data_IF_330162381745
#
_entry.id   IF_330162381745
#
_cell.length_a   1.000
_cell.length_b   1.000
_cell.length_c   1.000
_cell.angle_alpha   90.00
_cell.angle_beta   90.00
_cell.angle_gamma   90.00
#
_symmetry.space_group_name_H-M   'P 1'
#
loop_
_entity.id
_entity.type
_entity.pdbx_description
1 polymer ?
#
# COMPACT_ATOMS: atom_id res chain seq x y z
N UNK A 1 4.60 -19.36 -1.04
CA UNK A 1 2.80 -19.64 -1.86
C UNK A 1 3.45 -18.41 -2.06
N UNK A 2 2.25 -18.17 -3.28
CA UNK A 2 2.38 -16.72 -4.15
C UNK A 2 0.94 -16.85 -4.62
N UNK A 3 0.97 -16.38 -5.62
CA UNK A 3 -0.86 -16.60 -6.48
C UNK A 3 -0.50 -17.13 -7.79
N UNK A 4 0.33 -18.32 -7.80
CA UNK A 4 -0.12 -19.07 -8.83
C UNK A 4 -1.24 -19.88 -9.21
N UNK A 5 -1.79 -19.67 -7.85
CA UNK A 5 -3.01 -20.75 -7.79
C UNK A 5 -4.62 -19.85 -8.39
N UNK A 6 -4.27 -18.61 -9.09
CA UNK A 6 -4.84 -17.74 -9.76
C UNK A 6 -4.61 -17.26 -11.13
N UNK A 7 -3.36 -18.14 -11.42
CA UNK A 7 -3.10 -18.45 -12.94
C UNK A 7 -4.17 -18.71 -14.09
N UNK A 8 -4.28 -18.12 -15.29
CA UNK A 8 -5.63 -17.80 -15.47
C UNK A 8 -6.70 -17.11 -15.61
N UNK A 9 -6.60 -16.32 -14.47
CA UNK A 9 -7.98 -15.39 -13.64
C UNK A 9 -8.01 -13.77 -14.47
N UNK A 10 -6.96 -13.68 -15.80
CA UNK A 10 -6.60 -12.56 -16.23
C UNK A 10 -7.94 -11.65 -15.86
N UNK A 11 -9.17 -11.79 -16.39
CA UNK A 11 -10.23 -10.87 -16.05
C UNK A 11 -10.81 -10.58 -14.92
N UNK A 12 -10.04 -11.12 -13.95
CA UNK A 12 -10.52 -10.34 -12.47
C UNK A 12 -10.20 -8.84 -12.21
N UNK A 13 -11.33 -8.37 -11.89
CA UNK A 13 -10.67 -7.10 -12.05
C UNK A 13 -10.84 -6.72 -10.12
N UNK A 14 -11.35 -7.37 -9.39
CA UNK A 14 -11.21 -6.99 -7.29
C UNK A 14 -11.00 -8.61 -7.00
N UNK A 15 -9.84 -8.56 -6.08
CA UNK A 15 -9.49 -9.72 -5.49
C UNK A 15 -9.69 -9.48 -4.28
N UNK A 16 -10.09 -10.15 -2.85
CA UNK A 16 -9.83 -10.22 -1.90
C UNK A 16 -9.37 -11.40 -0.92
N UNK A 17 -8.10 -10.88 -0.27
CA UNK A 17 -8.06 -12.11 0.20
C UNK A 17 -8.50 -11.95 2.11
N UNK A 18 -9.01 -13.16 2.40
CA UNK A 18 -9.31 -12.93 4.04
C UNK A 18 -8.50 -14.07 4.50
N UNK A 19 -7.62 -13.84 5.37
CA UNK A 19 -6.68 -15.16 6.44
C UNK A 19 -5.61 -15.78 5.34
N UNK A 20 -5.28 -15.28 4.14
CA UNK A 20 -4.71 -16.27 3.65
C UNK A 20 -2.75 -17.00 4.31
N UNK A 21 -3.60 -17.87 4.97
CA UNK A 21 -2.24 -18.53 6.28
C UNK A 21 -1.13 -18.93 5.29
N UNK A 22 -0.96 -19.05 4.03
CA UNK A 22 0.43 -19.49 3.26
C UNK A 22 0.44 -18.28 2.45
N UNK A 23 -0.03 -17.49 2.15
CA UNK A 23 1.06 -16.10 0.86
C UNK A 23 2.47 -15.75 1.83
N UNK A 24 3.24 -15.76 1.27
CA UNK A 24 4.33 -15.43 1.71
C UNK A 24 4.85 -14.22 0.83
N UNK A 25 4.46 -14.27 -0.59
CA UNK A 25 4.57 -13.06 -1.53
C UNK A 25 3.43 -12.72 -2.51
N UNK A 26 4.11 -11.44 -2.79
CA UNK A 26 2.48 -11.30 -4.35
C UNK A 26 3.25 -12.19 -5.35
N UNK A 27 4.32 -12.62 -5.69
CA UNK A 27 4.88 -13.53 -6.94
C UNK A 27 3.49 -13.88 -7.82
N UNK A 28 3.20 -13.91 -8.89
CA UNK A 28 2.35 -14.46 -10.08
C UNK A 28 1.42 -13.50 -9.89
N UNK A 29 1.17 -12.63 -9.27
CA UNK A 29 0.19 -11.88 -9.42
C UNK A 29 -0.31 -11.11 -10.07
N UNK A 30 0.81 -10.82 -11.36
CA UNK A 30 0.85 -9.73 -13.01
C UNK A 30 0.15 -10.62 -13.82
N UNK A 31 -0.37 -12.06 -13.14
CA UNK A 31 -1.43 -12.56 -14.28
C UNK A 31 -2.80 -12.45 -14.22
N UNK A 32 -2.74 -11.57 -13.21
CA UNK A 32 -4.23 -10.92 -13.04
C UNK A 32 -4.50 -9.50 -13.58
N UNK A 33 -4.01 -9.56 -14.89
CA UNK A 33 -3.98 -8.19 -15.61
C UNK A 33 -4.61 -6.96 -15.94
N UNK A 34 -6.10 -7.20 -15.63
CA UNK A 34 -6.99 -6.59 -15.44
C UNK A 34 -7.75 -6.09 -13.82
N UNK A 35 -6.81 -6.18 -12.78
CA UNK A 35 -6.97 -6.54 -11.88
C UNK A 35 -6.86 -4.71 -10.99
N UNK A 36 -8.01 -4.14 -10.64
CA UNK A 36 -8.08 -2.62 -10.50
C UNK A 36 -8.17 -2.95 -8.59
N UNK A 37 -8.94 -3.72 -8.09
CA UNK A 37 -8.44 -3.58 -6.28
C UNK A 37 -7.71 -5.31 -6.17
N UNK A 38 -7.39 -4.85 -4.99
CA UNK A 38 -6.13 -6.00 -4.33
C UNK A 38 -6.31 -5.49 -2.91
N UNK A 39 -7.17 -6.53 -2.13
CA UNK A 39 -7.01 -6.82 -0.50
C UNK A 39 -6.66 -7.71 -0.09
N UNK A 40 -5.85 -7.63 0.79
CA UNK A 40 -5.18 -8.59 1.46
C UNK A 40 -5.23 -8.20 3.23
N UNK A 41 -6.13 -9.59 3.58
CA UNK A 41 -6.53 -8.98 5.41
C UNK A 41 -6.01 -10.03 6.09
N UNK A 42 -5.26 -10.06 7.44
CA UNK A 42 -4.83 -10.98 8.10
C UNK A 42 -3.78 -11.50 7.52
N UNK A 43 -3.06 -11.17 6.51
CA UNK A 43 -2.07 -12.51 5.72
C UNK A 43 -0.39 -12.43 7.15
N UNK A 44 -1.06 -13.46 7.56
CA UNK A 44 0.42 -13.74 8.81
C UNK A 44 1.42 -13.98 8.37
N UNK A 45 1.90 -14.49 7.52
CA UNK A 45 3.38 -14.94 6.14
C UNK A 45 3.57 -14.17 5.67
N UNK A 46 2.81 -13.20 5.05
CA UNK A 46 3.04 -12.38 3.79
C UNK A 46 4.14 -11.43 4.05
N UNK A 47 4.88 -11.35 4.25
CA UNK A 47 6.47 -10.44 4.14
C UNK A 47 7.04 -9.38 3.05
N UNK A 48 6.23 -9.52 1.66
CA UNK A 48 7.02 -9.16 0.61
C UNK A 48 5.80 -8.92 -0.04
N UNK A 49 5.89 -7.77 -0.63
CA UNK A 49 4.97 -7.13 -1.63
C UNK A 49 5.62 -7.77 -3.27
N UNK A 50 6.39 -7.93 -2.93
CA UNK A 50 7.04 -8.66 -4.53
C UNK A 50 6.48 -9.43 -5.46
N UNK A 51 6.31 -8.64 -6.74
CA UNK A 51 5.20 -9.44 -7.65
C UNK A 51 3.87 -8.34 -8.14
N UNK A 52 3.70 -7.08 -7.18
CA UNK A 52 2.52 -6.28 -7.09
C UNK A 52 2.99 -5.34 -8.16
N UNK A 53 4.21 -4.95 -8.54
CA UNK A 53 4.98 -4.32 -9.51
C UNK A 53 4.56 -4.51 -10.78
N UNK A 54 4.28 -5.80 -11.11
CA UNK A 54 3.73 -6.25 -12.53
C UNK A 54 1.94 -5.18 -12.38
N UNK A 55 1.31 -5.67 -11.77
CA UNK A 55 -0.30 -4.67 -11.74
C UNK A 55 -0.36 -3.98 -12.40
N UNK A 56 -0.44 -3.35 -14.01
CA UNK A 56 -0.55 -2.10 -14.18
C UNK A 56 -1.52 -1.05 -14.47
N UNK A 57 -2.86 -2.42 -14.03
CA UNK A 57 -3.91 -1.19 -13.78
C UNK A 57 -4.60 -1.21 -12.23
N UNK A 58 -3.84 -1.95 -11.38
CA UNK A 58 -4.04 -1.52 -9.99
C UNK A 58 -4.42 -0.03 -9.97
N UNK A 59 -5.51 0.30 -8.81
CA UNK A 59 -6.50 1.53 -8.56
C UNK A 59 -6.09 1.62 -6.84
N UNK A 60 -6.43 0.30 -6.42
CA UNK A 60 -6.53 0.17 -5.35
C UNK A 60 -6.32 -0.92 -4.54
N UNK A 61 -5.09 -0.45 -3.36
CA UNK A 61 -4.06 -1.46 -2.48
C UNK A 61 -4.89 -1.53 -1.33
N UNK A 62 -5.45 -2.37 -0.49
CA UNK A 62 -5.48 -2.56 0.74
C UNK A 62 -5.00 -4.07 1.50
N UNK A 63 -3.97 -3.31 2.88
CA UNK A 63 -3.55 -3.89 2.98
C UNK A 63 -4.16 -4.02 4.67
N UNK A 64 -4.74 -5.14 5.32
CA UNK A 64 -4.99 -4.94 6.79
C UNK A 64 -4.44 -5.67 7.54
N UNK A 65 -4.23 -5.90 9.28
CA UNK A 65 -3.23 -6.70 9.70
C UNK A 65 -2.01 -7.31 8.98
N UNK A 66 -1.40 -7.08 8.41
CA UNK A 66 -0.16 -7.71 7.55
C UNK A 66 1.08 -7.47 7.88
N UNK A 67 1.23 -8.00 8.78
CA UNK A 67 2.06 -7.18 10.03
C UNK A 67 3.50 -7.50 9.53
N UNK A 68 4.16 -8.66 8.54
CA UNK A 68 5.48 -8.62 8.19
C UNK A 68 5.70 -7.92 7.83
N UNK A 69 4.98 -6.97 7.00
CA UNK A 69 5.12 -6.21 5.74
C UNK A 69 6.21 -4.95 6.49
N UNK A 70 7.50 -5.00 5.53
CA UNK A 70 8.19 -3.88 6.34
C UNK A 70 8.70 -2.89 5.28
N UNK A 71 8.61 -3.08 3.87
CA UNK A 71 9.27 -2.58 2.94
C UNK A 71 7.58 -2.37 1.90
N UNK A 72 7.71 -1.41 1.49
CA UNK A 72 6.35 -0.86 0.37
C UNK A 72 7.12 0.00 -0.73
N UNK A 73 8.42 -0.93 -1.10
CA UNK A 73 9.42 -0.19 -2.43
C UNK A 73 8.63 -0.91 -4.07
N UNK A 74 8.07 -2.35 -3.79
CA UNK A 74 7.26 -2.12 -4.93
C UNK A 74 6.20 -1.62 -5.30
N UNK A 75 5.06 -1.20 -4.86
CA UNK A 75 4.13 -0.13 -4.45
C UNK A 75 4.73 1.09 -5.52
N UNK A 76 6.06 1.68 -5.78
CA UNK A 76 6.36 3.06 -6.72
C UNK A 76 6.26 2.56 -8.12
N UNK A 77 6.10 0.95 -8.38
CA UNK A 77 5.89 1.19 -9.56
C UNK A 77 4.23 1.19 -10.27
N UNK A 78 3.41 1.45 -9.33
CA UNK A 78 1.95 0.97 -9.48
C UNK A 78 1.38 2.45 -10.09
N UNK A 79 1.88 3.10 -10.86
CA UNK A 79 1.62 4.16 -11.63
C UNK A 79 -0.33 4.88 -11.51
N UNK A 80 -1.17 3.91 -11.97
CA UNK A 80 -2.40 4.22 -11.46
C UNK A 80 -3.70 4.10 -10.32
N UNK A 81 -2.29 4.02 -9.22
CA UNK A 81 -2.63 3.78 -7.75
C UNK A 81 -3.49 5.09 -7.62
N UNK A 82 -4.66 4.65 -7.29
CA UNK A 82 -4.97 6.14 -6.26
C UNK A 82 -5.52 5.84 -5.18
N UNK A 83 -5.51 4.80 -4.33
CA UNK A 83 -5.82 4.56 -2.81
C UNK A 83 -4.72 3.49 -2.55
N UNK A 84 -4.35 4.00 -1.69
CA UNK A 84 -3.17 2.87 -0.75
C UNK A 84 -3.92 2.98 1.06
N UNK A 85 -4.47 1.53 1.40
CA UNK A 85 -4.58 1.60 2.55
C UNK A 85 -3.39 0.66 3.23
N UNK A 86 -3.06 1.01 4.26
CA UNK A 86 -2.09 0.22 4.90
C UNK A 86 -2.72 0.49 6.94
N UNK A 87 -3.64 -0.46 7.22
CA UNK A 87 -3.91 -0.81 8.53
C UNK A 87 -3.27 -1.39 9.17
N UNK A 88 -3.23 -1.36 10.25
CA UNK A 88 -2.71 -2.77 11.27
C UNK A 88 -1.21 -2.94 10.71
N UNK A 89 -0.70 -2.82 10.31
CA UNK A 89 0.35 -3.32 9.59
C UNK A 89 1.85 -3.29 10.09
N UNK A 90 1.68 -2.53 11.24
CA UNK A 90 2.93 -2.52 12.13
C UNK A 90 4.25 -1.84 11.35
N UNK A 91 5.53 -2.07 11.18
CA UNK A 91 6.47 -1.29 10.74
C UNK A 91 6.90 -1.41 9.66
N UNK A 92 6.61 0.18 8.91
CA UNK A 92 7.14 -0.03 7.37
C UNK A 92 8.36 1.19 7.49
N UNK A 93 9.21 0.72 6.89
CA UNK A 93 10.33 1.49 6.68
C UNK A 93 10.46 2.67 6.59
N UNK A 94 9.91 3.09 5.02
CA UNK A 94 9.83 4.47 4.42
C UNK A 94 8.38 4.22 3.75
N UNK A 95 8.10 5.56 3.68
CA UNK A 95 6.97 6.13 2.58
C UNK A 95 7.85 6.79 1.40
N UNK A 96 8.87 6.72 1.34
CA UNK A 96 9.64 7.44 0.22
C UNK A 96 9.36 6.90 -1.09
N UNK A 97 9.19 5.65 -1.39
CA UNK A 97 8.38 4.78 -2.47
C UNK A 97 7.44 5.28 -3.06
N UNK A 98 6.58 6.24 -2.26
CA UNK A 98 4.98 6.72 -3.03
C UNK A 98 5.48 8.18 -3.17
N UNK A 99 6.51 8.87 -3.57
CA UNK A 99 7.15 9.84 -4.06
C UNK A 99 6.92 9.84 -5.86
N UNK A 100 6.75 8.71 -6.43
CA UNK A 100 5.85 8.50 -7.98
C UNK A 100 4.95 8.19 -8.00
N UNK A 101 4.30 8.58 -6.83
CA UNK A 101 2.82 7.74 -6.84
C UNK A 101 1.51 9.06 -7.51
N UNK A 102 1.97 9.45 -8.40
CA UNK A 102 1.14 10.78 -8.92
C UNK A 102 -0.32 11.09 -9.14
N UNK A 103 -0.97 9.73 -9.17
CA UNK A 103 -1.90 9.09 -9.52
C UNK A 103 -3.04 9.24 -7.65
N UNK A 104 -2.29 8.91 -6.51
CA UNK A 104 -2.58 8.66 -5.67
C UNK A 104 -3.35 9.95 -4.83
N UNK A 105 -4.51 9.39 -4.22
CA UNK A 105 -5.65 10.56 -4.00
C UNK A 105 -5.61 10.41 -2.53
N UNK A 106 -5.74 8.94 -2.02
CA UNK A 106 -5.53 8.67 -0.63
C UNK A 106 -4.61 8.10 -0.17
N UNK A 107 -4.10 8.06 1.15
CA UNK A 107 -2.82 7.16 1.70
C UNK A 107 -3.49 7.07 3.21
N UNK A 108 -3.79 5.71 3.72
CA UNK A 108 -4.31 5.61 4.79
C UNK A 108 -3.13 4.41 5.90
N UNK A 109 -2.48 4.90 6.69
CA UNK A 109 -1.65 4.10 7.81
C UNK A 109 -1.71 4.79 8.94
N UNK A 110 -2.84 4.02 9.70
CA UNK A 110 -3.26 3.81 10.96
C UNK A 110 -3.31 2.78 11.69
N UNK A 111 -3.75 2.74 13.02
CA UNK A 111 -3.51 1.90 13.86
C UNK A 111 -2.14 1.47 14.10
N UNK A 112 -1.30 0.18 14.38
CA UNK A 112 -0.07 0.11 14.91
C UNK A 112 0.67 0.04 13.34
N UNK A 113 0.11 0.73 12.40
CA UNK A 113 1.45 1.18 11.14
C UNK A 113 1.68 2.28 11.76
N UNK A 114 3.23 2.23 11.54
CA UNK A 114 4.13 3.45 11.59
C UNK A 114 5.02 3.12 10.21
N UNK A 115 5.44 4.36 10.60
CA UNK A 115 6.94 4.83 9.68
C UNK A 115 8.17 4.74 10.23
N UNK A 116 9.02 4.04 9.97
CA UNK A 116 10.39 3.90 11.04
C UNK A 116 11.23 4.97 10.94
N UNK A 117 11.54 5.70 9.79
CA UNK A 117 12.45 6.76 9.76
C UNK A 117 11.31 8.37 9.72
N UNK A 118 10.45 8.51 10.14
CA UNK A 118 9.64 9.14 10.48
C UNK A 118 9.57 10.15 9.15
N UNK A 119 9.78 10.14 7.85
CA UNK A 119 10.36 11.28 6.98
C UNK A 119 8.55 11.20 6.35
N UNK A 120 7.87 12.11 6.56
CA UNK A 120 6.23 12.35 6.23
C UNK A 120 6.67 13.18 4.92
N UNK A 121 7.54 13.67 4.29
CA UNK A 121 7.69 15.24 3.27
C UNK A 121 7.27 13.88 2.07
N UNK A 122 7.34 13.10 1.77
CA UNK A 122 7.06 12.23 0.25
C UNK A 122 5.43 12.72 -0.24
N UNK A 123 4.61 12.84 0.82
CA UNK A 123 2.87 13.36 1.08
C UNK A 123 2.91 15.08 0.34
N UNK A 124 3.81 15.82 0.77
CA UNK A 124 3.76 16.56 0.35
C UNK A 124 4.08 17.26 -0.96
N UNK A 125 4.78 16.06 -1.77
CA UNK A 125 5.11 16.17 -3.08
C UNK A 125 4.34 15.25 -4.21
N UNK A 126 3.27 14.78 -3.60
CA UNK A 126 1.42 14.29 -4.81
C UNK A 126 0.95 14.88 -5.03
N UNK A 127 0.89 15.53 -5.65
CA UNK A 127 -0.08 16.30 -7.14
C UNK A 127 -1.83 15.79 -6.83
N UNK A 128 -1.85 14.79 -6.56
CA UNK A 128 -3.24 14.02 -6.71
C UNK A 128 -4.03 14.14 -5.12
N UNK A 129 -2.68 14.14 -4.02
CA UNK A 129 -3.36 13.45 -2.54
C UNK A 129 -4.08 14.70 -2.16
N UNK A 130 -5.29 14.02 -1.40
CA UNK A 130 -6.16 14.96 -0.98
C UNK A 130 -6.65 14.30 0.21
N UNK A 131 -6.19 13.16 0.86
CA UNK A 131 -6.18 12.08 1.98
C UNK A 131 -5.38 11.65 2.43
N UNK A 132 -4.66 12.25 3.90
CA UNK A 132 -3.85 11.24 4.50
C UNK A 132 -4.11 10.72 5.81
N UNK A 133 -4.20 9.72 5.99
CA UNK A 133 -4.92 9.80 7.67
C UNK A 133 -4.22 8.99 8.17
N UNK A 134 -3.24 9.40 9.57
CA UNK A 134 -2.62 8.70 10.37
C UNK A 134 -2.25 8.94 11.67
N UNK A 135 -1.82 8.17 12.63
CA UNK A 135 -1.65 8.63 14.16
C UNK A 135 -0.70 9.47 14.34
N UNK A 136 -0.64 10.53 15.17
CA UNK A 136 1.01 11.31 15.48
C UNK A 136 1.49 10.64 15.69
N UNK A 137 2.75 10.78 15.67
CA UNK A 137 4.25 10.44 16.32
C UNK A 137 5.14 11.20 16.61
N UNK A 138 5.78 11.11 17.98
CA UNK A 138 6.50 12.30 18.67
C UNK A 138 7.76 12.30 17.37
N UNK A 139 8.23 10.80 16.53
CA UNK A 139 9.40 11.29 15.14
C UNK A 139 8.86 11.60 13.93
N UNK A 140 7.71 11.68 13.76
CA UNK A 140 7.51 11.92 12.68
C UNK A 140 7.60 13.61 11.81
N UNK A 141 7.92 14.16 10.76
CA UNK A 141 8.23 15.06 10.54
C UNK A 141 7.09 16.08 9.83
N UNK A 142 6.07 15.74 10.23
CA UNK A 142 4.67 16.26 10.10
C UNK A 142 3.76 16.00 11.30
N UNK A 143 2.60 16.42 11.85
CA UNK A 143 1.77 16.07 12.33
C UNK A 143 0.55 15.88 10.99
N UNK A 144 -0.78 14.91 11.29
CA UNK A 144 -1.86 14.96 10.59
C UNK A 144 -2.51 16.81 10.24
N UNK A 145 -2.73 17.85 11.21
CA UNK A 145 -2.77 19.03 11.06
C UNK A 145 -2.19 19.59 10.22
N UNK A 146 -0.68 19.46 10.03
CA UNK A 146 0.21 20.18 9.16
C UNK A 146 -0.26 19.46 7.69
N UNK A 147 -0.17 18.00 7.94
CA UNK A 147 -0.15 17.76 6.44
C UNK A 147 -1.60 17.60 5.90
N UNK A 148 -2.90 17.90 6.79
CA UNK A 148 -4.12 18.50 5.93
C UNK A 148 -4.18 19.99 5.69
N UNK A 149 -3.51 20.37 6.56
CA UNK A 149 -3.50 21.82 6.01
C UNK A 149 -2.54 22.42 4.76
N UNK A 150 -1.66 21.27 4.57
CA UNK A 150 -0.91 21.49 3.23
C UNK A 150 -1.59 21.15 2.10
N UNK A 151 -2.31 19.92 2.10
CA UNK A 151 -3.17 19.19 0.89
C UNK A 151 -4.80 20.16 0.96
N UNK A 152 -4.93 20.84 1.74
CA UNK A 152 -6.37 21.81 1.99
C UNK A 152 -5.50 22.90 1.07
N UNK A 153 -4.56 23.43 0.96
CA UNK A 153 -4.66 24.55 0.07
C UNK A 153 -3.76 24.92 -1.39
#
# INVERSE_FOLDING_TARGET
TDFSPFSGMGNLRELRLLSPSRLQSCRGVGSLERLTLLEMSRASKLDTLVGIEELSCLQRLELHSCKKIASIVPVASLSHLTSFYCCDCGRIDSIQPLATSTDLEEFLFHESTHVLDGDLFPLLGLPSLRVAVFAARAHYSHTPEEIDAALSG
#
